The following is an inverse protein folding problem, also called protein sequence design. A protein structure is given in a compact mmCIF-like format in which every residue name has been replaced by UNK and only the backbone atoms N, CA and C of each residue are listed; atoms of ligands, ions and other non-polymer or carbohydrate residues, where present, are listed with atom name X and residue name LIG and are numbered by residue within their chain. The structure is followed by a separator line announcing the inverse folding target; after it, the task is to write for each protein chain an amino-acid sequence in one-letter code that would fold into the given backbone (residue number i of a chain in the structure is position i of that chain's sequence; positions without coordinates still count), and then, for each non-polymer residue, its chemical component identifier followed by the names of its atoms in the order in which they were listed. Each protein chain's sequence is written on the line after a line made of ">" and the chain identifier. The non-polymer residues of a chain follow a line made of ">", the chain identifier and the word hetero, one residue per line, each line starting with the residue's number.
data_IF_341470894311
#
_entry.id   IF_341470894311
#
_cell.length_a   1.000
_cell.length_b   1.000
_cell.length_c   1.000
_cell.angle_alpha   90.00
_cell.angle_beta   90.00
_cell.angle_gamma   90.00
#
_symmetry.space_group_name_H-M   'P 1'
#
loop_
_entity.id
_entity.type
_entity.pdbx_description
1 polymer ?
#
# COMPACT_ATOMS: atom_id res chain seq x y z
N UNK A 1 9.09 25.52 0.74
CA UNK A 1 9.31 27.09 0.27
C UNK A 1 8.32 27.76 0.00
N UNK A 2 7.79 28.13 0.86
CA UNK A 2 6.55 29.24 0.65
C UNK A 2 5.17 29.16 0.53
N UNK A 3 4.99 28.47 -0.29
CA UNK A 3 3.67 28.24 -0.90
C UNK A 3 3.70 26.55 -1.53
N UNK A 4 2.44 26.30 -1.22
CA UNK A 4 2.16 25.46 -2.05
C UNK A 4 1.64 25.09 -3.68
N UNK A 5 1.65 24.26 -4.47
CA UNK A 5 1.48 24.32 -6.41
C UNK A 5 0.09 24.20 -6.06
N UNK A 6 -1.02 25.00 -6.96
CA UNK A 6 -2.34 24.22 -6.44
C UNK A 6 -3.13 23.14 -7.35
N UNK A 7 -2.19 22.89 -8.48
CA UNK A 7 -2.30 21.38 -8.38
C UNK A 7 -1.97 20.20 -7.34
N UNK A 8 -0.76 20.53 -6.33
CA UNK A 8 -0.66 19.44 -5.62
C UNK A 8 -1.48 19.91 -3.91
N UNK A 9 -2.22 20.81 -4.49
CA UNK A 9 -3.29 21.18 -3.14
C UNK A 9 -4.33 20.79 -3.55
N UNK A 10 -4.68 20.57 -4.71
CA UNK A 10 -5.66 19.48 -4.80
C UNK A 10 -5.70 18.20 -5.30
N UNK A 11 -4.60 17.81 -4.72
CA UNK A 11 -4.70 16.12 -4.95
C UNK A 11 -6.22 15.50 -4.13
N UNK A 12 -6.38 14.53 -4.49
CA UNK A 12 -6.99 13.91 -3.65
C UNK A 12 -5.84 12.56 -3.68
N UNK A 13 -5.92 11.87 -2.25
CA UNK A 13 -5.14 10.61 -1.87
C UNK A 13 -5.69 9.70 -2.03
N UNK A 14 -5.03 8.66 -2.41
CA UNK A 14 -5.74 6.97 -2.39
C UNK A 14 -6.20 6.72 -0.63
N UNK A 15 -7.08 6.03 -0.59
CA UNK A 15 -7.33 4.86 0.48
C UNK A 15 -5.57 4.43 1.30
N UNK A 16 -6.00 4.04 2.26
CA UNK A 16 -4.57 3.44 2.41
C UNK A 16 -4.53 2.34 3.32
N UNK A 17 -3.63 1.52 3.80
CA UNK A 17 -3.83 0.03 4.55
C UNK A 17 -3.19 0.44 6.13
N UNK A 18 -4.29 -0.85 6.69
CA UNK A 18 -3.56 -1.33 7.59
C UNK A 18 -2.87 -2.93 7.51
N UNK A 19 -1.35 -2.80 7.81
CA UNK A 19 -0.16 -3.74 7.88
C UNK A 19 -0.29 -4.94 8.91
N UNK A 20 -0.68 -6.25 9.09
CA UNK A 20 0.24 -7.45 10.22
C UNK A 20 1.13 -7.77 9.45
N UNK A 21 2.58 -7.59 9.85
CA UNK A 21 3.22 -8.67 9.53
C UNK A 21 3.87 -9.30 10.61
N UNK A 22 3.37 -10.80 10.77
CA UNK A 22 3.67 -11.99 11.90
C UNK A 22 4.82 -12.95 11.11
N UNK A 23 5.30 -13.02 12.17
CA UNK A 23 6.52 -14.71 12.29
C UNK A 23 5.15 -15.24 12.97
N UNK A 24 5.12 -16.59 12.62
CA UNK A 24 4.50 -17.58 12.99
C UNK A 24 4.75 -19.18 12.79
N UNK A 25 4.18 -20.03 14.14
CA UNK A 25 4.99 -21.34 14.05
C UNK A 25 3.60 -22.37 12.76
N UNK A 26 2.88 -21.53 12.65
CA UNK A 26 1.65 -22.46 11.71
C UNK A 26 1.71 -22.32 10.28
N UNK A 27 1.61 -23.20 9.38
CA UNK A 27 1.62 -23.85 8.20
C UNK A 27 0.02 -24.14 7.67
N UNK A 28 -0.08 -23.19 6.54
CA UNK A 28 -1.40 -23.97 6.27
C UNK A 28 -1.64 -24.20 4.62
N UNK A 29 -1.98 -25.27 4.81
CA UNK A 29 -1.75 -26.20 3.22
C UNK A 29 -2.56 -25.52 1.66
N UNK A 30 -3.58 -25.34 2.40
CA UNK A 30 -4.43 -24.68 1.21
C UNK A 30 -4.18 -23.26 0.84
N UNK A 31 -3.18 -22.27 0.93
CA UNK A 31 -3.07 -21.19 0.28
C UNK A 31 -1.77 -21.17 -0.64
N UNK A 32 -1.77 -20.02 -1.33
CA UNK A 32 -0.69 -19.62 -2.35
C UNK A 32 0.47 -18.91 -1.77
N UNK A 33 1.42 -18.41 -2.70
CA UNK A 33 2.27 -17.19 -1.95
C UNK A 33 1.43 -15.85 -1.95
N UNK A 34 0.96 -15.13 -2.86
CA UNK A 34 -0.59 -14.65 -2.98
C UNK A 34 -1.80 -15.30 -2.62
N UNK A 35 -2.38 -14.90 -1.87
CA UNK A 35 -4.22 -14.89 -1.73
C UNK A 35 -4.74 -13.70 -1.35
N UNK A 36 -5.72 -13.75 -2.08
CA UNK A 36 -6.56 -12.48 -1.89
C UNK A 36 -7.84 -13.05 -1.52
N UNK A 37 -8.29 -12.31 -0.35
CA UNK A 37 -9.79 -13.41 -0.03
C UNK A 37 -10.97 -11.70 -0.18
N UNK A 38 -11.90 -12.27 -1.18
CA UNK A 38 -12.60 -11.22 -1.21
C UNK A 38 -14.09 -11.25 -0.01
N UNK A 39 -14.36 -9.93 0.45
CA UNK A 39 -15.27 -9.89 0.97
C UNK A 39 -16.54 -9.97 0.01
N UNK A 40 -17.84 -10.46 0.64
CA UNK A 40 -19.25 -10.88 -0.16
C UNK A 40 -19.76 -9.85 -0.94
N UNK A 41 -19.70 -8.02 -0.20
CA UNK A 41 -19.92 -6.80 -0.69
C UNK A 41 -18.62 -6.13 -1.50
N UNK A 42 -19.09 -6.26 -2.53
CA UNK A 42 -17.74 -5.46 -3.57
C UNK A 42 -18.43 -3.59 -3.70
N UNK A 43 -19.54 -3.58 -3.51
CA UNK A 43 -19.85 -1.93 -4.10
C UNK A 43 -20.00 -1.52 -2.80
N UNK A 44 -20.17 -2.06 -1.57
CA UNK A 44 -19.97 -1.98 -0.29
C UNK A 44 -19.49 -0.91 0.11
N UNK A 45 -18.00 -1.64 -0.05
CA UNK A 45 -16.60 -1.53 0.30
C UNK A 45 -16.15 -0.55 -0.14
N UNK A 46 -16.21 -0.23 -1.20
CA UNK A 46 -15.47 1.23 -1.83
C UNK A 46 -16.61 1.92 -1.36
N UNK A 47 -17.48 2.68 -1.07
CA UNK A 47 -18.32 3.45 -0.34
C UNK A 47 -17.81 3.47 0.79
N UNK A 48 -17.97 2.51 1.78
CA UNK A 48 -17.37 2.71 3.21
C UNK A 48 -15.97 3.28 3.08
N UNK A 49 -15.39 2.90 2.23
CA UNK A 49 -13.68 3.44 2.39
C UNK A 49 -13.16 4.60 2.54
N UNK A 50 -14.24 5.11 1.08
CA UNK A 50 -13.29 6.38 -0.03
C UNK A 50 -14.83 7.47 0.06
N UNK A 51 -15.79 7.16 0.34
CA UNK A 51 -17.19 8.32 0.38
C UNK A 51 -17.64 7.94 1.45
N UNK A 52 -17.86 7.11 2.84
CA UNK A 52 -18.47 7.05 4.09
C UNK A 52 -17.04 7.45 4.80
N UNK A 53 -15.53 6.77 4.73
CA UNK A 53 -14.52 7.13 5.51
C UNK A 53 -14.08 6.37 6.37
N UNK A 54 -14.93 5.52 6.58
CA UNK A 54 -15.19 4.09 7.56
C UNK A 54 -14.58 2.76 7.72
N UNK A 55 -13.99 2.28 8.31
CA UNK A 55 -13.37 0.81 8.39
C UNK A 55 -14.63 -0.21 7.18
N UNK A 56 -13.81 -1.08 6.50
CA UNK A 56 -15.14 -1.71 5.96
C UNK A 56 -15.82 -3.03 7.06
N UNK A 57 -17.00 -2.97 6.95
CA UNK A 57 -17.69 -4.35 7.71
C UNK A 57 -16.95 -5.91 7.12
N UNK A 58 -16.73 -5.59 5.63
CA UNK A 58 -16.72 -6.89 5.16
C UNK A 58 -15.24 -6.60 4.11
N UNK A 59 -14.00 -7.01 5.10
CA UNK A 59 -13.12 -6.25 3.60
C UNK A 59 -11.89 -7.38 2.57
N UNK A 60 -11.95 -6.92 1.44
CA UNK A 60 -11.05 -7.53 0.96
C UNK A 60 -9.69 -7.52 1.20
N UNK A 61 -8.78 -8.80 1.60
CA UNK A 61 -7.78 -8.57 2.07
C UNK A 61 -6.89 -9.45 1.38
N UNK A 62 -5.57 -9.04 1.46
CA UNK A 62 -4.44 -9.70 0.51
C UNK A 62 -3.24 -10.35 2.09
N UNK A 63 -3.34 -11.58 2.14
CA UNK A 63 -2.36 -12.71 2.95
C UNK A 63 -1.32 -13.16 1.72
N UNK A 64 0.07 -12.47 2.27
CA UNK A 64 0.92 -12.77 1.22
C UNK A 64 1.85 -13.83 2.31
N UNK A 65 2.49 -15.28 2.15
CA UNK A 65 3.08 -15.69 2.43
C UNK A 65 4.33 -16.41 1.97
N UNK A 66 5.47 -15.61 1.52
CA UNK A 66 6.53 -15.42 1.24
C UNK A 66 7.54 -16.89 1.44
N UNK A 67 7.75 -17.17 2.46
CA UNK A 67 8.14 -18.35 2.96
C UNK A 67 7.63 -20.01 2.25
N UNK A 68 6.46 -19.87 1.33
CA UNK A 68 6.29 -20.44 0.21
C UNK A 68 6.94 -20.82 -1.02
N UNK A 69 7.40 -19.69 -0.82
CA UNK A 69 7.98 -19.82 -2.31
C UNK A 69 9.63 -19.87 -2.20
N UNK A 70 10.34 -18.59 -0.58
CA UNK A 70 11.21 -19.12 -0.22
C UNK A 70 11.45 -19.05 0.91
N UNK A 71 11.34 -20.96 1.54
CA UNK A 71 11.82 -21.28 2.66
C UNK A 71 12.48 -20.54 3.64
N UNK A 72 13.77 -19.88 3.08
CA UNK A 72 15.17 -19.30 3.67
C UNK A 72 14.73 -17.85 4.37
N UNK A 73 13.25 -17.26 4.31
CA UNK A 73 13.08 -16.15 4.47
C UNK A 73 12.37 -16.51 6.17
N UNK A 74 11.85 -17.24 6.89
CA UNK A 74 12.10 -17.55 8.22
C UNK A 74 12.67 -18.76 9.05
N UNK A 75 12.75 -18.79 10.05
CA UNK A 75 13.43 -19.92 10.65
C UNK A 75 12.61 -20.96 9.93
N UNK A 76 13.47 -22.68 10.46
CA UNK A 76 13.04 -23.85 10.40
C UNK A 76 11.67 -23.79 10.88
N UNK A 77 10.83 -24.63 10.47
CA UNK A 77 9.08 -24.79 10.51
C UNK A 77 8.83 -23.58 11.32
N UNK A 78 9.06 -22.16 10.80
CA UNK A 78 8.33 -21.55 10.83
C UNK A 78 7.53 -21.04 9.44
N UNK A 79 6.91 -19.36 9.43
CA UNK A 79 6.11 -18.76 8.54
C UNK A 79 6.30 -17.58 9.14
N UNK A 80 6.16 -16.60 7.53
CA UNK A 80 6.09 -14.71 8.06
C UNK A 80 4.42 -14.66 7.30
N UNK A 81 3.95 -14.43 7.28
CA UNK A 81 2.87 -13.29 7.03
C UNK A 81 2.61 -11.82 6.80
N UNK A 82 2.47 -11.36 5.66
CA UNK A 82 2.16 -10.19 5.23
C UNK A 82 0.58 -10.06 5.24
N UNK A 83 -0.23 -9.44 6.04
CA UNK A 83 -1.60 -9.40 5.90
C UNK A 83 -1.88 -7.87 5.63
N UNK A 84 -2.32 -7.59 4.50
CA UNK A 84 -3.08 -6.42 4.59
C UNK A 84 -4.66 -6.13 3.86
N UNK A 85 -4.62 -5.35 5.48
CA UNK A 85 -6.29 -4.91 4.96
C UNK A 85 -6.58 -3.13 4.49
N UNK A 86 -7.30 -3.05 3.45
CA UNK A 86 -7.21 -1.70 2.94
C UNK A 86 -8.19 -1.26 3.98
N UNK A 87 -7.61 0.53 4.41
CA UNK A 87 -8.60 1.50 5.31
C UNK A 87 -9.21 3.04 4.52
N UNK A 88 -9.58 3.95 5.14
CA UNK A 88 -9.54 5.09 4.86
C UNK A 88 -8.37 5.72 5.10
N UNK A 89 -7.89 6.66 4.16
CA UNK A 89 -6.68 7.52 4.53
C UNK A 89 -6.83 8.39 5.83
N UNK A 90 -5.69 9.61 6.35
CA UNK A 90 -5.85 10.18 7.18
C UNK A 90 -6.91 10.80 7.11
N UNK A 91 -7.43 11.48 6.09
CA UNK A 91 -8.52 12.49 6.18
C UNK A 91 -9.99 11.67 6.64
N UNK A 92 -10.40 10.56 6.97
CA UNK A 92 -11.04 9.98 7.59
C UNK A 92 -10.79 10.06 9.39
N UNK A 93 -12.03 10.39 10.22
CA UNK A 93 -11.73 10.80 11.36
C UNK A 93 -12.07 9.26 12.21
N UNK A 94 -10.51 8.91 12.26
CA UNK A 94 -10.28 8.03 12.93
C UNK A 94 -9.34 7.86 13.89
N UNK A 95 -8.95 8.05 14.95
CA UNK A 95 -7.88 7.72 15.96
C UNK A 95 -7.23 6.17 15.96
N UNK A 96 -6.08 6.27 15.52
CA UNK A 96 -5.62 5.55 15.00
C UNK A 96 -4.31 5.03 16.42
N UNK A 97 -4.44 6.26 17.21
CA UNK A 97 -4.11 5.37 18.41
C UNK A 97 -5.01 4.52 19.17
N UNK A 98 -5.61 4.60 19.43
CA UNK A 98 -6.81 3.79 19.98
C UNK A 98 -7.39 2.58 19.12
N UNK A 99 -7.43 2.87 17.74
CA UNK A 99 -7.95 1.81 16.55
C UNK A 99 -7.16 0.87 16.35
N UNK A 100 -5.56 1.02 17.02
CA UNK A 100 -4.47 -0.45 16.22
C UNK A 100 -4.68 -1.52 17.01
N UNK A 101 -4.98 -1.47 18.16
CA UNK A 101 -5.20 -2.82 18.72
C UNK A 101 -6.89 -3.25 18.43
N UNK A 102 -7.87 -2.83 18.69
CA UNK A 102 -9.34 -3.01 18.44
C UNK A 102 -9.10 -3.62 16.58
N UNK A 103 -8.69 -2.95 15.89
CA UNK A 103 -8.17 -3.29 14.60
C UNK A 103 -7.56 -4.34 14.21
N UNK A 104 -6.42 -4.86 14.94
CA UNK A 104 -5.69 -6.13 14.87
C UNK A 104 -6.68 -7.20 15.43
N UNK A 105 -7.20 -7.03 16.38
CA UNK A 105 -8.07 -8.60 16.40
C UNK A 105 -9.21 -8.79 15.41
N UNK A 106 -10.05 -7.45 14.83
CA UNK A 106 -10.71 -7.67 14.03
C UNK A 106 -10.31 -8.67 13.03
N UNK A 107 -9.11 -7.76 12.19
CA UNK A 107 -8.22 -8.78 11.21
C UNK A 107 -7.49 -10.00 11.45
N UNK A 108 -7.41 -10.54 13.07
CA UNK A 108 -7.54 -11.63 13.29
C UNK A 108 -8.54 -12.62 13.37
N UNK A 109 -9.80 -12.25 13.88
CA UNK A 109 -10.45 -12.96 13.42
C UNK A 109 -11.36 -12.64 12.61
N UNK A 110 -11.08 -12.34 11.36
CA UNK A 110 -11.55 -12.16 9.73
C UNK A 110 -10.41 -12.88 9.45
N UNK A 111 -9.17 -13.35 9.38
CA UNK A 111 -8.82 -14.42 9.40
C UNK A 111 -8.90 -15.88 9.61
N UNK A 112 -9.00 -15.78 10.95
CA UNK A 112 -9.65 -17.08 11.22
C UNK A 112 -10.74 -18.17 10.74
N UNK A 113 -12.07 -16.42 10.41
CA UNK A 113 -13.23 -16.96 9.69
C UNK A 113 -12.96 -17.37 7.99
N UNK A 114 -11.50 -17.20 8.01
CA UNK A 114 -11.10 -17.28 6.19
C UNK A 114 -10.43 -18.37 6.05
N UNK A 115 -10.17 -19.31 7.10
CA UNK A 115 -9.21 -20.69 7.19
C UNK A 115 -8.29 -20.48 7.77
N UNK A 116 -7.61 -19.25 8.23
CA UNK A 116 -6.34 -19.33 9.07
C UNK A 116 -6.44 -19.73 10.54
N UNK A 117 -7.50 -20.91 10.95
CA UNK A 117 -7.59 -21.15 12.37
C UNK A 117 -6.27 -21.35 13.03
N UNK A 118 -6.67 -20.86 14.34
CA UNK A 118 -5.46 -20.82 14.94
C UNK A 118 -4.06 -19.93 14.86
N UNK A 119 -4.51 -18.66 13.70
CA UNK A 119 -3.22 -17.85 13.57
C UNK A 119 -2.99 -16.82 14.80
N UNK A 120 -3.85 -16.83 15.53
CA UNK A 120 -3.58 -15.53 16.69
C UNK A 120 -2.62 -16.61 17.69
N UNK A 121 -3.05 -17.58 17.93
CA UNK A 121 -2.13 -18.32 19.00
C UNK A 121 -0.97 -19.04 18.92
N UNK A 122 -0.52 -18.56 17.17
CA UNK A 122 0.37 -19.01 16.20
C UNK A 122 1.94 -18.08 16.41
N UNK A 123 1.04 -16.31 16.46
CA UNK A 123 2.06 -15.52 16.77
C UNK A 123 2.99 -15.68 17.15
N UNK A 124 4.56 -15.57 16.82
CA UNK A 124 5.50 -15.41 18.09
C UNK A 124 6.49 -13.76 17.99
N UNK A 125 5.82 -13.76 16.60
CA UNK A 125 6.28 -11.95 16.78
C UNK A 125 5.11 -10.79 15.70
N UNK A 126 5.13 -10.20 15.97
CA UNK A 126 3.98 -9.30 14.73
C UNK A 126 4.84 -8.02 14.98
N UNK A 127 4.44 -7.40 13.47
CA UNK A 127 4.43 -5.89 13.87
C UNK A 127 3.16 -5.08 13.18
N UNK A 128 2.95 -4.03 13.56
CA UNK A 128 1.41 -3.60 12.93
C UNK A 128 2.05 -2.32 12.93
N UNK A 129 0.91 -1.65 11.36
CA UNK A 129 1.91 -0.84 10.43
C UNK A 129 0.22 0.05 10.34
N UNK A 130 0.03 1.15 10.60
CA UNK A 130 -1.21 2.10 10.48
C UNK A 130 -0.75 3.15 9.86
N UNK A 131 -2.03 3.58 9.36
CA UNK A 131 -2.30 4.91 8.14
C UNK A 131 -1.23 6.29 9.44
N UNK A 132 -1.29 6.20 10.21
CA UNK A 132 -0.12 7.12 11.34
C UNK A 132 1.29 6.84 10.99
N UNK A 133 1.96 5.47 11.39
CA UNK A 133 3.32 4.59 10.89
C UNK A 133 3.44 5.24 9.45
N UNK A 134 2.47 5.46 8.37
CA UNK A 134 2.76 5.62 7.27
C UNK A 134 3.11 6.94 6.90
N UNK A 135 2.19 7.90 7.88
CA UNK A 135 2.25 9.41 7.59
C UNK A 135 3.87 9.78 8.16
N UNK A 136 4.23 8.89 9.39
CA UNK A 136 5.18 9.59 10.17
C UNK A 136 6.81 8.89 8.85
N UNK A 137 6.32 7.71 8.19
CA UNK A 137 7.58 7.72 7.24
C UNK A 137 7.64 8.63 5.64
N UNK A 138 6.59 9.89 5.80
CA UNK A 138 6.71 10.55 4.98
C UNK A 138 5.65 10.07 3.81
N UNK A 139 4.85 9.09 4.32
CA UNK A 139 3.89 9.00 3.29
C UNK A 139 2.81 9.73 3.39
N UNK A 140 2.07 10.87 2.44
CA UNK A 140 1.18 12.05 2.71
C UNK A 140 -0.24 11.69 3.01
N UNK A 141 -0.83 11.89 3.26
CA UNK A 141 -2.25 11.34 4.03
C UNK A 141 -2.04 9.67 4.73
N UNK A 142 -0.94 9.46 4.97
CA UNK A 142 -0.78 8.23 5.62
C UNK A 142 -1.27 7.50 4.47
N UNK A 143 -0.79 7.11 2.90
CA UNK A 143 -1.45 6.42 2.43
C UNK A 143 0.10 5.96 1.59
N UNK A 144 0.28 4.65 1.87
CA UNK A 144 1.51 4.12 0.62
C UNK A 144 1.01 3.87 -0.75
N UNK A 145 0.14 4.24 -1.29
CA UNK A 145 -0.37 4.37 -2.57
C UNK A 145 -0.45 5.77 -3.25
N UNK A 146 0.04 6.63 -2.38
CA UNK A 146 0.14 8.16 -3.32
C UNK A 146 -1.15 8.94 -3.79
N UNK A 147 -1.19 9.29 -4.85
CA UNK A 147 -2.21 9.98 -5.11
C UNK A 147 -3.58 9.14 -6.10
N UNK A 148 -4.79 9.56 -5.54
CA UNK A 148 -5.60 8.92 -6.16
C UNK A 148 -5.43 8.46 -7.46
N UNK A 149 -5.97 7.28 -7.65
CA UNK A 149 -6.02 6.98 -9.08
C UNK A 149 -7.34 7.76 -10.15
N UNK A 150 -7.79 8.45 -9.65
CA UNK A 150 -8.99 9.49 -10.40
C UNK A 150 -8.36 9.67 -11.94
N UNK A 151 -9.54 9.95 -12.58
CA UNK A 151 -9.29 10.10 -13.76
C UNK A 151 -8.87 11.56 -14.23
N UNK A 152 -9.09 12.55 -13.33
CA UNK A 152 -8.28 14.01 -13.40
C UNK A 152 -6.63 14.20 -13.17
N UNK A 153 -6.34 12.89 -12.34
CA UNK A 153 -5.04 12.25 -11.67
C UNK A 153 -4.12 11.89 -12.15
N UNK A 154 -4.51 11.18 -13.52
CA UNK A 154 -3.61 10.76 -14.24
C UNK A 154 -3.76 10.90 -15.64
N UNK A 155 -2.16 10.12 -16.12
CA UNK A 155 -1.42 10.56 -17.52
C UNK A 155 -0.97 11.91 -17.61
N UNK A 156 -1.44 12.82 -18.23
CA UNK A 156 -1.29 14.28 -18.60
C UNK A 156 -1.67 15.42 -17.44
N UNK A 157 -2.91 14.76 -16.52
CA UNK A 157 -3.03 15.93 -15.43
C UNK A 157 -2.30 15.15 -14.13
N UNK A 158 -1.77 14.70 -14.09
CA UNK A 158 -0.68 14.12 -12.99
C UNK A 158 0.02 15.48 -12.71
N UNK A 159 0.33 16.21 -11.69
CA UNK A 159 1.13 17.38 -11.28
C UNK A 159 3.07 16.59 -12.00
N UNK A 160 2.80 17.45 -12.45
CA UNK A 160 4.83 17.63 -12.96
C UNK A 160 5.34 17.52 -12.01
N UNK A 161 6.61 16.26 -12.71
CA UNK A 161 7.43 15.98 -11.61
C UNK A 161 8.76 16.99 -12.21
N UNK A 162 8.41 18.62 -11.60
CA UNK A 162 9.74 19.48 -12.00
C UNK A 162 9.00 20.76 -11.38
N UNK A 163 9.55 21.70 -10.03
CA UNK A 163 9.73 22.66 -9.74
C UNK A 163 10.82 23.59 -10.29
N UNK A 164 10.15 24.62 -10.62
CA UNK A 164 11.62 25.83 -10.51
C UNK A 164 12.32 25.67 -11.85
N UNK A 165 13.33 25.64 -12.48
CA UNK A 165 14.41 25.33 -13.13
C UNK A 165 15.28 24.60 -13.15
N UNK A 166 15.03 24.63 -11.95
CA UNK A 166 16.63 23.07 -11.09
C UNK A 166 15.99 21.63 -10.55
N UNK A 167 14.95 21.87 -10.28
CA UNK A 167 14.57 20.80 -9.44
C UNK A 167 13.49 19.79 -9.87
N UNK A 168 13.89 18.59 -9.77
CA UNK A 168 13.28 17.25 -10.65
C UNK A 168 13.35 16.27 -9.39
N UNK A 169 11.41 15.78 -8.90
CA UNK A 169 10.96 14.71 -8.57
C UNK A 169 11.06 13.62 -8.95
N UNK A 170 11.58 12.59 -8.49
CA UNK A 170 11.52 11.31 -8.60
C UNK A 170 10.91 10.42 -7.61
N UNK A 171 10.26 9.36 -7.91
CA UNK A 171 9.64 8.16 -6.72
C UNK A 171 8.34 7.72 -6.74
N UNK A 172 7.76 7.98 -5.85
CA UNK A 172 6.13 6.71 -6.30
C UNK A 172 4.99 7.95 -6.08
N UNK A 173 5.30 9.20 -5.41
CA UNK A 173 3.99 10.54 -5.44
C UNK A 173 4.30 11.43 -6.68
N UNK A 174 4.61 10.86 -7.82
CA UNK A 174 5.78 11.72 -8.82
C UNK A 174 5.13 11.04 -10.06
N UNK A 175 5.37 11.91 -11.09
CA UNK A 175 4.76 11.12 -12.48
C UNK A 175 5.99 10.01 -12.80
N UNK A 176 5.91 8.95 -13.02
CA UNK A 176 4.32 8.41 -13.81
C UNK A 176 3.39 7.67 -12.89
N UNK A 177 3.54 7.60 -11.73
CA UNK A 177 2.71 6.91 -10.75
C UNK A 177 3.56 5.69 -9.50
N UNK A 178 2.89 5.23 -9.04
CA UNK A 178 2.87 4.24 -7.70
C UNK A 178 3.10 2.78 -8.65
N UNK A 179 4.08 2.01 -7.29
CA UNK A 179 4.41 0.91 -8.02
C UNK A 179 5.95 0.58 -7.99
N UNK A 180 6.35 -0.51 -7.74
CA UNK A 180 7.86 -0.65 -8.18
C UNK A 180 8.71 -0.54 -9.56
N UNK A 181 7.80 -0.70 -10.57
CA UNK A 181 7.83 -0.36 -12.08
C UNK A 181 7.77 0.83 -12.24
N UNK A 182 6.82 1.65 -11.98
CA UNK A 182 7.01 3.17 -11.89
C UNK A 182 7.71 3.79 -11.15
N UNK A 183 8.03 3.50 -10.38
CA UNK A 183 9.42 4.81 -9.29
C UNK A 183 10.13 3.92 -9.58
N UNK A 184 10.50 2.72 -10.70
CA UNK A 184 12.71 2.99 -11.44
C UNK A 184 12.25 3.51 -12.57
N UNK A 185 10.80 3.62 -13.16
CA UNK A 185 10.77 4.64 -14.37
C UNK A 185 10.57 6.20 -14.22
N UNK A 186 10.38 6.47 -13.19
CA UNK A 186 10.62 7.38 -12.60
C UNK A 186 11.62 8.37 -12.26
N UNK A 187 12.33 7.60 -11.48
CA UNK A 187 14.07 7.87 -11.17
C UNK A 187 14.37 7.62 -12.57
N UNK A 188 14.66 7.03 -13.78
CA UNK A 188 15.21 7.13 -15.12
C UNK A 188 14.72 8.47 -15.81
N UNK A 189 13.67 8.57 -15.62
CA UNK A 189 12.92 10.18 -16.25
C UNK A 189 13.69 11.49 -15.48
N UNK A 190 13.60 11.50 -14.19
CA UNK A 190 14.16 12.58 -13.74
C UNK A 190 15.90 12.81 -13.76
N UNK A 191 16.57 11.55 -13.83
CA UNK A 191 17.60 11.55 -14.58
C UNK A 191 17.90 12.29 -15.83
N UNK A 192 17.27 11.68 -16.93
CA UNK A 192 17.09 12.05 -18.42
C UNK A 192 16.91 13.49 -18.35
N UNK A 193 16.27 14.03 -17.38
CA UNK A 193 16.24 15.46 -17.35
C UNK A 193 17.43 16.61 -16.84
N UNK A 194 18.01 15.69 -16.12
CA UNK A 194 19.29 16.49 -15.74
C UNK A 194 20.52 15.84 -16.52
N UNK A 195 20.72 14.91 -17.06
CA UNK A 195 21.80 14.31 -17.72
C UNK A 195 21.53 14.43 -19.47
N UNK A 196 20.09 14.88 -19.77
CA UNK A 196 19.87 14.13 -21.15
C UNK A 196 19.22 13.04 -21.55
N UNK A 197 18.74 12.38 -22.64
CA UNK A 197 17.90 11.04 -23.00
C UNK A 197 18.71 9.94 -22.59
N UNK A 198 19.00 9.27 -22.49
CA UNK A 198 19.79 8.14 -22.67
C UNK A 198 19.89 7.38 -23.88
N UNK A 199 20.05 8.02 -24.93
CA UNK A 199 20.10 7.24 -26.43
C UNK A 199 20.59 5.19 -26.25
N UNK A 200 21.19 4.90 -25.42
CA UNK A 200 21.47 3.47 -25.49
C UNK A 200 20.36 2.73 -24.76
N UNK A 201 19.37 3.60 -24.08
CA UNK A 201 18.06 2.98 -23.74
C UNK A 201 16.72 2.37 -24.59
N UNK A 202 16.53 0.98 -24.88
CA UNK A 202 15.39 0.77 -25.84
C UNK A 202 14.12 -0.66 -25.33
N UNK A 203 12.98 0.24 -25.16
CA UNK A 203 12.10 -0.73 -24.66
C UNK A 203 12.25 -1.81 -25.56
N UNK A 204 12.29 -3.25 -24.65
CA UNK A 204 11.71 -4.12 -25.09
C UNK A 204 10.29 -4.52 -24.88
N UNK A 205 9.56 -3.91 -24.41
CA UNK A 205 8.31 -3.60 -24.37
C UNK A 205 7.09 -4.11 -25.41
N UNK A 206 7.77 -3.47 -26.90
CA UNK A 206 7.06 -3.26 -28.04
C UNK A 206 8.01 -4.41 -28.97
N UNK A 207 8.41 -5.26 -28.69
CA UNK A 207 9.33 -6.62 -29.38
C UNK A 207 8.58 -7.48 -28.58
#
# INVERSE_FOLDING_TARGET
>A
MGREPWDVKRLNYSPSCFLLLAGSTQSYSQIAHHNIHFGKSWDGVFKDLIDDKKLMSDPSILVTNPTRTDPGMAPDGKQIYYVLFPTPNLDADIDWDYMKEPYRDEVIKVLEERGYTGFSDAIELEHLTTPLDWQERGMERGTPFAAAHSFFQTGPFRPRNIWGENVVFAGSGTQPGVGVPMVLVSGRLAAERITGPDHAYHSRAWM
#
